data_IF_907932601293
#
_entry.id   IF_907932601293
#
_cell.length_a   1.000
_cell.length_b   1.000
_cell.length_c   1.000
_cell.angle_alpha   90.00
_cell.angle_beta   90.00
_cell.angle_gamma   90.00
#
_symmetry.space_group_name_H-M   'P 1'
#
loop_
_entity.id
_entity.type
_entity.pdbx_description
1 polymer ?
#
# COMPACT_ATOMS: atom_id res chain seq x y z
N UNK A 1 -23.44 -22.06 -33.04
CA UNK A 1 -23.20 -20.49 -32.34
C UNK A 1 -23.42 -21.14 -30.61
N UNK A 2 -21.81 -20.88 -30.63
CA UNK A 2 -22.16 -21.20 -28.76
C UNK A 2 -21.86 -19.78 -28.00
N UNK A 3 -23.03 -19.63 -26.90
CA UNK A 3 -23.03 -18.16 -26.51
C UNK A 3 -22.04 -18.07 -25.59
N UNK A 4 -21.38 -16.54 -25.91
CA UNK A 4 -20.25 -16.06 -25.50
C UNK A 4 -20.63 -15.95 -23.89
N UNK A 5 -19.55 -16.66 -22.78
CA UNK A 5 -19.72 -16.42 -21.57
C UNK A 5 -19.85 -14.72 -21.02
N UNK A 6 -21.11 -14.39 -20.38
CA UNK A 6 -20.94 -13.07 -20.10
C UNK A 6 -19.67 -12.84 -19.22
N UNK A 7 -18.99 -11.50 -19.89
CA UNK A 7 -18.06 -11.16 -18.83
C UNK A 7 -18.27 -10.87 -17.44
N UNK A 8 -17.93 -11.96 -16.55
CA UNK A 8 -17.79 -11.38 -14.94
C UNK A 8 -16.77 -10.20 -15.25
N UNK A 9 -17.67 -9.02 -15.29
CA UNK A 9 -16.67 -8.07 -14.52
C UNK A 9 -15.62 -8.41 -13.40
N UNK A 10 -15.20 -8.96 -12.92
CA UNK A 10 -14.07 -8.80 -11.86
C UNK A 10 -14.18 -7.80 -10.76
N UNK A 11 -14.92 -7.53 -9.93
CA UNK A 11 -14.38 -6.94 -8.86
C UNK A 11 -13.95 -7.22 -7.76
N UNK A 12 -12.22 -6.53 -7.78
CA UNK A 12 -11.37 -6.45 -6.80
C UNK A 12 -11.46 -5.48 -5.79
N UNK A 13 -11.76 -6.78 -4.29
CA UNK A 13 -11.91 -5.77 -3.11
C UNK A 13 -10.90 -6.09 -2.25
N UNK A 14 -9.88 -5.11 -1.54
CA UNK A 14 -8.85 -5.22 -0.91
C UNK A 14 -8.96 -4.59 0.45
N UNK A 15 -9.03 -5.19 1.46
CA UNK A 15 -8.84 -4.33 2.61
C UNK A 15 -7.77 -4.12 3.65
N UNK A 16 -7.47 -3.09 4.45
CA UNK A 16 -5.92 -3.29 5.31
C UNK A 16 -6.65 -2.65 6.51
N UNK A 17 -5.89 -3.49 8.03
CA UNK A 17 -6.04 -2.27 8.90
C UNK A 17 -4.92 -1.88 9.85
N UNK A 18 -4.29 -1.03 10.88
CA UNK A 18 -3.32 -0.82 11.64
C UNK A 18 -3.94 0.53 12.53
N UNK A 19 -3.54 0.21 13.53
CA UNK A 19 -3.87 1.16 14.50
C UNK A 19 -5.44 1.66 14.70
N UNK A 20 -5.87 2.79 14.68
CA UNK A 20 -7.17 3.34 14.20
C UNK A 20 -7.49 3.34 12.95
N UNK A 21 -7.32 2.99 12.07
CA UNK A 21 -7.30 3.17 10.32
C UNK A 21 -8.22 1.81 9.67
N UNK A 22 -8.98 1.63 9.31
CA UNK A 22 -10.14 0.58 8.44
C UNK A 22 -9.66 1.03 7.02
N UNK A 23 -8.85 0.60 6.20
CA UNK A 23 -9.08 1.38 4.45
C UNK A 23 -9.23 0.23 3.62
N UNK A 24 -10.64 0.67 3.03
CA UNK A 24 -10.61 -0.39 1.81
C UNK A 24 -10.91 0.09 0.54
N UNK A 25 -10.26 -0.96 -0.53
CA UNK A 25 -10.49 -0.54 -1.71
C UNK A 25 -10.86 -1.40 -2.84
N UNK A 26 -11.84 -1.20 -3.64
CA UNK A 26 -12.42 -1.81 -4.83
C UNK A 26 -12.44 -1.23 -6.19
N UNK A 27 -11.95 -1.98 -7.39
CA UNK A 27 -11.94 -1.60 -8.70
C UNK A 27 -12.78 -2.70 -9.64
N UNK A 28 -13.37 -1.79 -10.40
CA UNK A 28 -13.87 -2.96 -11.47
C UNK A 28 -13.23 -3.80 -12.58
N UNK A 29 -13.05 -4.71 -13.46
CA UNK A 29 -12.59 -5.25 -14.67
C UNK A 29 -11.18 -5.20 -14.35
N UNK A 30 -10.64 -5.58 -13.45
CA UNK A 30 -9.30 -5.17 -13.10
C UNK A 30 -8.82 -6.82 -11.95
N UNK A 31 -7.74 -7.29 -12.94
CA UNK A 31 -7.57 -8.40 -12.33
C UNK A 31 -6.48 -8.87 -10.51
N UNK A 32 -5.80 -7.53 -10.28
CA UNK A 32 -5.09 -6.94 -9.35
C UNK A 32 -5.51 -6.07 -8.37
N UNK A 33 -5.60 -5.87 -7.22
CA UNK A 33 -5.68 -4.95 -5.96
C UNK A 33 -5.25 -5.17 -5.23
N UNK A 34 -4.62 -4.83 -4.02
CA UNK A 34 -3.53 -4.42 -3.00
C UNK A 34 -3.52 -3.28 -2.56
N UNK A 35 -3.89 -3.46 -1.16
CA UNK A 35 -3.77 -1.92 -0.30
C UNK A 35 -3.51 -2.41 1.23
N UNK A 36 -2.20 -1.50 1.45
CA UNK A 36 -1.89 -1.62 3.15
C UNK A 36 -1.81 0.29 3.52
N UNK A 37 -2.04 -0.42 4.78
CA UNK A 37 -2.33 0.74 5.49
C UNK A 37 -1.25 0.05 6.78
N UNK A 38 -0.41 1.46 7.50
CA UNK A 38 0.61 0.56 8.51
C UNK A 38 1.02 2.15 9.49
N UNK A 39 0.70 1.90 10.61
CA UNK A 39 1.47 2.72 11.91
C UNK A 39 2.87 2.69 11.97
N UNK A 40 3.37 4.10 11.93
CA UNK A 40 4.76 4.49 12.29
C UNK A 40 4.77 4.24 13.99
N UNK A 41 5.68 2.73 14.29
CA UNK A 41 5.81 2.20 14.83
C UNK A 41 7.60 2.65 15.41
N UNK A 42 7.90 2.27 16.51
CA UNK A 42 8.94 2.53 17.49
C UNK A 42 9.86 1.11 16.95
N UNK A 43 10.43 0.82 16.07
CA UNK A 43 11.14 -0.25 15.96
C UNK A 43 12.94 0.01 15.20
N UNK A 44 13.76 -1.35 15.52
CA UNK A 44 15.31 -0.78 14.85
C UNK A 44 15.09 -1.18 13.76
N UNK A 45 14.50 0.32 12.73
CA UNK A 45 14.73 0.49 11.09
C UNK A 45 15.77 -0.61 10.67
N UNK A 46 16.89 0.05 11.16
CA UNK A 46 18.03 -0.62 10.49
C UNK A 46 18.09 -2.37 10.10
N UNK A 47 18.02 -3.13 11.71
CA UNK A 47 17.86 -3.96 11.22
C UNK A 47 16.89 -4.64 10.45
N UNK A 48 15.58 -4.14 10.36
CA UNK A 48 14.68 -4.79 9.23
C UNK A 48 15.06 -4.50 8.22
N UNK A 49 15.66 -3.59 7.81
CA UNK A 49 16.07 -2.96 6.29
C UNK A 49 17.20 -4.12 5.47
N UNK A 50 18.40 -4.51 6.87
CA UNK A 50 19.62 -5.36 6.42
C UNK A 50 18.49 -6.76 6.31
N UNK A 51 17.79 -7.46 6.97
CA UNK A 51 17.08 -8.55 6.75
C UNK A 51 16.04 -8.80 5.62
N UNK A 52 15.35 -7.42 5.43
CA UNK A 52 14.45 -7.76 4.04
C UNK A 52 15.70 -7.36 2.75
N UNK A 53 16.96 -7.06 3.19
CA UNK A 53 18.04 -6.57 1.95
C UNK A 53 17.41 -5.40 1.27
N UNK A 54 16.84 -4.35 2.22
CA UNK A 54 16.62 -2.88 1.81
C UNK A 54 17.24 -2.08 1.34
N UNK A 55 18.21 -2.16 2.11
CA UNK A 55 19.77 -0.85 2.49
C UNK A 55 19.54 -0.28 1.38
N UNK A 56 19.30 -0.65 -0.03
CA UNK A 56 19.17 0.31 -1.46
C UNK A 56 17.89 1.06 -1.85
N UNK A 57 17.11 0.64 -1.20
CA UNK A 57 15.95 1.11 -1.46
C UNK A 57 15.57 2.29 -0.54
N UNK A 58 16.09 2.18 1.04
CA UNK A 58 15.48 3.22 1.69
C UNK A 58 16.35 4.37 1.17
N UNK A 59 17.35 4.41 0.81
CA UNK A 59 18.47 5.48 0.57
C UNK A 59 19.20 6.06 2.18
N UNK A 60 20.23 6.87 2.45
CA UNK A 60 20.99 7.00 3.48
C UNK A 60 20.06 7.30 4.25
N UNK A 61 20.32 7.04 5.93
CA UNK A 61 19.23 7.77 6.88
C UNK A 61 19.66 9.44 7.16
N UNK A 62 18.61 9.47 7.39
CA UNK A 62 18.09 10.97 7.43
C UNK A 62 18.99 11.62 8.36
N UNK A 63 19.45 10.56 9.53
CA UNK A 63 20.14 10.71 10.60
C UNK A 63 19.08 11.56 12.15
N UNK A 64 17.36 11.28 11.55
CA UNK A 64 16.83 11.81 12.38
C UNK A 64 15.47 10.44 12.14
N UNK A 65 15.70 9.68 13.44
CA UNK A 65 15.41 8.01 14.01
C UNK A 65 13.44 8.30 13.43
N UNK A 66 12.89 9.40 13.44
CA UNK A 66 11.45 9.37 12.67
C UNK A 66 11.16 9.56 11.81
N UNK A 67 11.90 10.02 10.66
CA UNK A 67 12.08 10.09 9.31
C UNK A 67 12.68 8.78 8.58
N UNK A 68 13.49 8.14 9.33
CA UNK A 68 14.24 7.13 9.22
C UNK A 68 12.91 5.90 9.22
N UNK A 69 12.15 5.87 10.15
CA UNK A 69 10.62 4.99 10.45
C UNK A 69 9.60 5.18 9.40
N UNK A 70 9.26 6.86 9.29
CA UNK A 70 8.86 7.25 8.09
C UNK A 70 9.29 6.55 6.86
N UNK A 71 10.14 6.92 6.51
CA UNK A 71 10.57 5.91 4.81
C UNK A 71 10.03 4.49 5.11
N UNK A 72 10.66 3.94 6.13
CA UNK A 72 10.60 2.31 6.51
C UNK A 72 9.23 1.89 6.08
N UNK A 73 8.40 2.73 7.10
CA UNK A 73 6.96 2.22 6.77
C UNK A 73 6.29 2.67 5.60
N UNK A 74 7.13 3.40 4.95
CA UNK A 74 6.23 3.74 3.40
C UNK A 74 6.54 2.71 2.06
N UNK A 75 7.88 1.98 2.83
CA UNK A 75 8.68 1.52 1.98
C UNK A 75 7.70 0.05 2.02
N UNK A 76 7.46 -0.45 3.30
CA UNK A 76 7.12 -1.40 3.77
C UNK A 76 5.08 -1.83 3.30
N UNK A 77 4.41 -0.88 3.63
CA UNK A 77 2.69 -0.47 2.81
C UNK A 77 3.51 -0.48 1.29
N UNK A 78 4.28 0.04 0.58
CA UNK A 78 4.37 -0.39 -0.85
C UNK A 78 4.46 -1.75 -0.76
N UNK A 79 5.51 -2.69 -0.54
CA UNK A 79 5.91 -4.26 -0.41
C UNK A 79 4.46 -4.83 -0.14
N UNK A 80 3.74 -4.72 0.63
CA UNK A 80 2.34 -5.45 1.55
C UNK A 80 1.29 -5.15 0.32
N UNK A 81 1.28 -3.84 -0.13
CA UNK A 81 -0.14 -3.35 -0.79
C UNK A 81 0.99 -4.21 -2.94
N UNK A 82 1.71 -4.60 -3.02
CA UNK A 82 2.29 -5.50 -3.73
C UNK A 82 1.60 -6.32 -4.19
N UNK A 83 2.44 -6.99 -2.88
CA UNK A 83 2.07 -8.52 -2.85
C UNK A 83 0.32 -8.69 -2.61
N UNK A 84 -0.41 -8.57 -2.06
CA UNK A 84 -2.06 -8.16 -1.99
C UNK A 84 -2.21 -8.38 -3.06
N UNK A 85 -1.81 -7.33 -3.96
CA UNK A 85 -2.43 -7.13 -5.54
C UNK A 85 -1.80 -8.53 -6.56
N UNK A 86 -0.46 -9.19 -5.91
CA UNK A 86 -0.50 -10.07 -6.93
C UNK A 86 -0.96 -11.41 -6.35
N UNK A 87 -1.75 -11.39 -5.23
CA UNK A 87 -2.35 -12.63 -4.55
C UNK A 87 -1.66 -13.42 -3.78
N UNK A 88 -0.23 -12.83 -3.46
CA UNK A 88 0.77 -13.73 -2.94
C UNK A 88 0.78 -13.69 -1.48
N UNK A 89 1.27 -14.30 -0.45
CA UNK A 89 1.71 -13.73 0.47
C UNK A 89 2.82 -12.97 0.71
N UNK A 90 3.32 -12.37 2.01
CA UNK A 90 4.29 -11.48 2.26
C UNK A 90 5.36 -12.79 2.25
N UNK A 91 5.23 -13.78 2.82
CA UNK A 91 6.20 -15.15 3.21
C UNK A 91 6.64 -15.70 2.03
N UNK A 92 5.68 -15.59 0.38
CA UNK A 92 5.74 -16.37 -0.53
C UNK A 92 6.81 -15.51 -1.46
N UNK A 93 6.35 -14.13 -1.21
CA UNK A 93 6.57 -13.24 -1.95
C UNK A 93 8.83 -12.84 -2.13
N UNK A 94 9.36 -13.98 -3.13
CA UNK A 94 10.31 -13.49 -3.64
C UNK A 94 10.69 -11.59 -4.53
N UNK A 95 11.49 -10.98 -3.59
CA UNK A 95 11.77 -9.66 -4.02
C UNK A 95 12.07 -8.66 -5.38
N UNK A 96 12.34 -10.04 -6.27
CA UNK A 96 12.77 -8.97 -7.69
C UNK A 96 11.47 -8.47 -8.43
N UNK A 97 10.31 -8.48 -8.27
CA UNK A 97 8.68 -8.37 -9.13
C UNK A 97 9.09 -7.17 -8.08
N UNK A 98 8.94 -6.74 -6.72
CA UNK A 98 8.62 -5.65 -6.01
C UNK A 98 10.16 -4.82 -6.02
N UNK A 99 11.37 -5.45 -6.20
CA UNK A 99 12.72 -4.29 -6.36
C UNK A 99 12.21 -3.57 -7.77
N UNK A 100 11.71 -3.93 -8.73
CA UNK A 100 11.32 -2.89 -9.91
C UNK A 100 10.30 -1.85 -9.70
N UNK A 101 9.63 -1.73 -8.43
CA UNK A 101 8.70 -1.06 -8.49
C UNK A 101 8.86 -0.21 -7.10
N UNK A 102 10.07 -0.69 -6.28
CA UNK A 102 10.76 0.35 -5.08
C UNK A 102 11.83 0.71 -5.91
N UNK A 103 12.78 0.70 -7.17
CA UNK A 103 13.56 1.18 -7.90
C UNK A 103 13.09 2.62 -8.16
N UNK A 104 11.91 2.73 -8.01
CA UNK A 104 11.08 4.44 -8.88
C UNK A 104 10.22 5.06 -7.79
N UNK A 105 10.45 4.45 -6.35
CA UNK A 105 9.57 4.81 -5.74
C UNK A 105 10.72 5.59 -4.46
N UNK A 106 9.90 6.57 -4.26
CA UNK A 106 10.90 7.65 -2.93
C UNK A 106 9.99 7.81 -1.75
N UNK A 107 10.58 7.33 -0.48
CA UNK A 107 10.19 7.40 0.45
C UNK A 107 10.44 8.87 1.31
N UNK A 108 9.51 9.02 2.13
CA UNK A 108 9.33 10.08 2.44
C UNK A 108 8.28 11.32 1.63
N UNK A 109 7.73 10.84 0.38
CA UNK A 109 7.15 11.71 -0.29
C UNK A 109 5.76 11.11 -0.70
N UNK A 110 4.54 11.86 -0.36
CA UNK A 110 3.21 11.40 -1.44
C UNK A 110 3.13 11.35 -2.75
N UNK A 111 2.94 10.68 -3.07
CA UNK A 111 3.25 9.93 -4.82
C UNK A 111 2.24 9.34 -5.43
N UNK A 112 2.20 9.38 -6.92
CA UNK A 112 1.46 8.24 -7.53
C UNK A 112 2.29 7.85 -8.47
N UNK A 113 2.53 6.77 -8.90
CA UNK A 113 3.38 6.01 -9.91
C UNK A 113 3.22 5.09 -10.75
N UNK A 114 3.76 4.47 -11.53
CA UNK A 114 3.25 3.47 -12.69
C UNK A 114 4.75 2.68 -13.10
N UNK A 115 5.44 1.51 -12.62
CA UNK A 115 6.21 0.62 -12.83
C UNK A 115 6.05 -0.72 -13.00
N UNK A 116 6.80 -1.45 -13.19
CA UNK A 116 6.70 -2.61 -13.95
C UNK A 116 5.29 -3.39 -13.86
N UNK A 117 4.50 -2.57 -14.67
CA UNK A 117 2.92 -3.27 -15.18
C UNK A 117 1.97 -3.25 -13.80
N UNK A 118 2.26 -1.89 -12.77
CA UNK A 118 1.85 -1.71 -11.60
C UNK A 118 1.54 0.16 -12.10
N UNK A 119 0.31 0.59 -11.40
CA UNK A 119 0.30 1.60 -10.52
C UNK A 119 0.00 1.52 -9.20
N UNK A 120 0.92 2.80 -8.48
CA UNK A 120 0.82 3.00 -7.46
C UNK A 120 0.76 4.45 -6.51
N UNK A 121 -0.30 4.26 -5.45
CA UNK A 121 -0.08 5.29 -5.23
C UNK A 121 -0.36 5.47 -3.22
N UNK A 122 1.12 6.54 -2.92
CA UNK A 122 1.58 6.22 -1.49
C UNK A 122 0.91 7.76 -0.86
N UNK A 123 -0.07 7.50 0.30
CA UNK A 123 -0.61 8.96 0.85
C UNK A 123 -0.58 8.67 2.02
N UNK A 124 -0.46 9.92 2.75
CA UNK A 124 -0.13 9.95 4.68
C UNK A 124 -1.32 9.43 4.83
N UNK A 125 -1.89 9.35 5.66
CA UNK A 125 -3.74 9.10 6.31
C UNK A 125 -3.69 10.41 7.59
N UNK A 126 -2.48 10.41 8.70
CA UNK A 126 -2.26 11.63 9.85
C UNK A 126 -0.56 11.08 10.04
N UNK A 127 -0.32 12.02 11.04
CA UNK A 127 1.23 12.00 11.75
C UNK A 127 1.74 10.47 11.75
N UNK A 128 0.64 9.93 12.45
CA UNK A 128 1.01 8.10 12.55
C UNK A 128 0.89 7.10 11.68
N UNK A 129 0.18 7.48 10.32
CA UNK A 129 0.08 6.18 9.25
C UNK A 129 0.09 6.57 7.84
N UNK A 130 0.92 5.34 7.16
CA UNK A 130 0.89 5.68 5.81
C UNK A 130 -0.01 4.72 5.30
N UNK A 131 -0.80 4.62 3.74
CA UNK A 131 -1.30 4.10 3.19
C UNK A 131 -0.80 4.13 2.15
N UNK A 132 -1.03 3.11 1.32
CA UNK A 132 -0.18 2.68 0.21
C UNK A 132 -1.60 1.58 -0.70
N UNK A 133 -1.79 2.39 -1.90
CA UNK A 133 -2.59 1.31 -2.96
C UNK A 133 -1.86 1.22 -3.71
N UNK A 134 -1.94 0.01 -4.47
CA UNK A 134 -1.33 -1.29 -5.68
C UNK A 134 -2.27 -1.46 -6.69
N UNK A 135 -2.61 -1.47 -7.99
CA UNK A 135 -3.38 -1.59 -8.99
C UNK A 135 -2.32 -2.05 -10.20
N UNK A 136 -2.75 -3.40 -11.22
CA UNK A 136 -2.32 -3.77 -11.99
C UNK A 136 -2.64 -3.76 -13.34
N UNK A 137 -1.77 -3.53 -14.38
CA UNK A 137 -1.94 -2.90 -15.34
C UNK A 137 -2.88 -1.81 -16.19
N UNK A 138 -3.23 -0.96 -14.99
CA UNK A 138 -4.17 0.52 -15.59
C UNK A 138 -3.98 1.04 -14.19
N UNK A 139 -3.91 2.59 -14.78
CA UNK A 139 -3.81 3.58 -13.76
C UNK A 139 -5.65 3.80 -13.32
N UNK A 140 -6.37 3.74 -12.25
CA UNK A 140 -7.71 3.90 -11.74
C UNK A 140 -7.79 5.54 -12.60
N UNK A 141 -8.98 5.45 -12.94
CA UNK A 141 -9.83 6.79 -13.64
C UNK A 141 -9.74 7.86 -12.40
N UNK A 142 -10.47 7.13 -11.61
CA UNK A 142 -10.32 7.82 -9.86
C UNK A 142 -9.96 7.27 -8.82
N UNK A 143 -9.55 7.99 -7.87
CA UNK A 143 -9.34 7.44 -6.83
C UNK A 143 -9.95 7.93 -5.40
N UNK A 144 -11.65 7.47 -5.11
CA UNK A 144 -12.26 8.04 -4.21
C UNK A 144 -11.87 7.86 -2.74
N UNK A 145 -11.36 8.12 -1.85
CA UNK A 145 -11.06 7.78 -0.70
C UNK A 145 -12.58 8.46 0.40
N UNK A 146 -13.38 7.30 0.93
CA UNK A 146 -14.14 7.51 2.46
C UNK A 146 -13.83 7.34 3.13
N UNK A 147 -13.36 8.17 4.26
CA UNK A 147 -13.31 8.54 5.61
C UNK A 147 -14.80 8.48 6.40
N UNK A 148 -15.05 7.14 7.14
CA UNK A 148 -15.74 7.10 8.33
C UNK A 148 -15.55 7.25 9.70
N UNK A 149 -15.79 8.44 10.30
CA UNK A 149 -15.47 8.62 11.56
C UNK A 149 -16.47 7.79 12.49
N UNK A 150 -16.14 7.38 13.61
CA UNK A 150 -17.28 6.81 14.30
C UNK A 150 -17.61 7.78 15.35
N UNK A 151 -16.60 8.74 16.09
CA UNK A 151 -16.58 9.82 16.96
C UNK A 151 -17.97 10.39 16.48
N UNK A 152 -18.69 10.37 15.90
CA UNK A 152 -19.85 11.12 15.75
C UNK A 152 -21.18 10.09 16.17
N UNK A 153 -20.82 8.66 16.39
CA UNK A 153 -22.57 8.30 17.10
C UNK A 153 -22.51 8.26 18.83
N UNK A 154 -21.28 8.84 19.17
CA UNK A 154 -21.17 8.58 20.62
C UNK A 154 -21.15 10.26 21.22
N UNK A 155 -21.71 10.82 20.14
CA UNK A 155 -22.46 12.66 20.74
C UNK A 155 -23.63 12.38 20.82
N UNK A 156 -24.66 11.81 20.62
CA UNK A 156 -26.15 11.62 20.12
C UNK A 156 -26.62 10.55 21.26
N UNK A 157 -26.32 10.47 22.42
CA UNK A 157 -26.55 9.83 23.58
C UNK A 157 -26.61 10.10 25.13
N UNK A 158 -26.61 11.35 25.22
CA UNK A 158 -26.64 12.24 26.55
C UNK A 158 -27.71 12.84 26.98
#
# INVERSE_FOLDING_TARGET
MATSPAHAQDTAIAISHSGNWVCAAAICGQAGLGIDVQAIERHDVLRLVEFLDWTGLLGPSAGDKQTDRDRFTQLWTLWEAAVKCDGVSVLAAHTPAFASLARQFRPGTEQSWSAGGYWAQSMRLDQRHWLTLVAARTVPPAVDIFHVDHSAAAAGQA
#
